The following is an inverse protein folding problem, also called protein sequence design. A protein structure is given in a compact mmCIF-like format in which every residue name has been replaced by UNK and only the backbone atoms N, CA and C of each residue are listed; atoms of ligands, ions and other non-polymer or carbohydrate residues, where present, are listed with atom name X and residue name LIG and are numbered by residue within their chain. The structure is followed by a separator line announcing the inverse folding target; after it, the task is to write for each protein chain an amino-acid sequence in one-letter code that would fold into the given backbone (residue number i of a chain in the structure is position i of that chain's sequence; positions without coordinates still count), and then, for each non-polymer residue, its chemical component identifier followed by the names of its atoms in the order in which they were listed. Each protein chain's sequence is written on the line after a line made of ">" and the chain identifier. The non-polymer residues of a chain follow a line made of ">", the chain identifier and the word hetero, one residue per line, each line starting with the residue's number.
data_IF_245783548421
#
_entry.id   IF_245783548421
#
_cell.length_a   1.000
_cell.length_b   1.000
_cell.length_c   1.000
_cell.angle_alpha   90.00
_cell.angle_beta   90.00
_cell.angle_gamma   90.00
#
_symmetry.space_group_name_H-M   'P 1'
#
loop_
_entity.id
_entity.type
_entity.pdbx_description
1 polymer ?
#
# COMPACT_ATOMS: atom_id res chain seq x y z
N UNK A 1 -2.36 -9.46 -7.01
CA UNK A 1 -3.38 -9.17 -6.29
C UNK A 1 -4.62 -8.31 -7.24
N UNK A 2 -5.75 -9.03 -7.86
CA UNK A 2 -6.35 -8.29 -8.58
C UNK A 2 -7.19 -6.87 -8.25
N UNK A 3 -7.38 -5.85 -8.22
CA UNK A 3 -7.93 -4.48 -8.33
C UNK A 3 -9.15 -4.34 -8.66
N UNK A 4 -10.14 -4.37 -7.92
CA UNK A 4 -11.55 -4.01 -7.81
C UNK A 4 -12.24 -2.60 -8.01
N UNK A 5 -12.76 -2.31 -8.04
CA UNK A 5 -13.75 -0.75 -8.03
C UNK A 5 -15.19 -1.44 -8.10
N UNK A 6 -15.76 -0.68 -6.96
CA UNK A 6 -16.92 -0.69 -6.18
C UNK A 6 -17.63 0.34 -6.52
N UNK A 7 -18.69 0.94 -7.24
CA UNK A 7 -19.46 2.31 -7.48
C UNK A 7 -20.80 1.87 -7.25
N UNK A 8 -21.18 3.15 -7.13
CA UNK A 8 -22.35 3.38 -6.91
C UNK A 8 -22.42 5.08 -7.32
N UNK A 9 -23.86 5.30 -8.11
CA UNK A 9 -24.20 6.57 -8.21
C UNK A 9 -25.69 6.91 -8.65
N UNK A 10 -26.01 8.22 -8.50
CA UNK A 10 -27.26 8.42 -8.85
C UNK A 10 -27.14 9.70 -10.19
N UNK A 11 -27.76 9.61 -11.32
CA UNK A 11 -27.58 10.93 -11.82
C UNK A 11 -28.56 11.91 -11.90
N UNK A 12 -27.65 13.46 -12.27
CA UNK A 12 -28.77 14.28 -11.81
C UNK A 12 -29.77 14.18 -13.05
N UNK A 13 -31.18 14.30 -13.05
CA UNK A 13 -32.20 14.69 -13.64
C UNK A 13 -31.60 14.55 -15.27
N UNK A 14 -31.74 14.14 -15.73
CA UNK A 14 -32.30 14.40 -17.17
C UNK A 14 -30.36 13.73 -18.02
N UNK A 15 -29.81 13.86 -16.99
CA UNK A 15 -28.49 13.25 -17.37
C UNK A 15 -28.16 12.15 -17.71
N UNK A 16 -28.77 10.90 -17.78
CA UNK A 16 -28.65 9.61 -18.07
C UNK A 16 -28.04 9.50 -19.18
N UNK A 17 -28.55 9.76 -20.17
CA UNK A 17 -29.01 9.56 -21.60
C UNK A 17 -27.26 10.48 -22.45
N UNK A 18 -26.61 11.53 -21.69
CA UNK A 18 -25.69 12.09 -21.51
C UNK A 18 -24.25 11.36 -20.76
N UNK A 19 -25.00 11.26 -19.86
CA UNK A 19 -24.06 10.04 -19.01
C UNK A 19 -23.40 8.69 -19.82
N UNK A 20 -24.29 7.98 -20.69
CA UNK A 20 -24.19 6.96 -21.51
C UNK A 20 -23.85 7.17 -22.70
N UNK A 21 -23.72 8.32 -23.30
CA UNK A 21 -22.95 8.72 -24.52
C UNK A 21 -21.64 9.10 -24.35
N UNK A 22 -21.26 9.78 -22.82
CA UNK A 22 -19.83 9.88 -22.53
C UNK A 22 -19.59 8.90 -21.99
N UNK A 23 -19.63 7.90 -21.60
CA UNK A 23 -19.48 6.58 -21.54
C UNK A 23 -18.61 6.05 -23.08
N UNK A 24 -19.75 5.50 -24.30
CA UNK A 24 -19.55 5.46 -25.10
C UNK A 24 -18.46 6.37 -25.83
N UNK A 25 -18.83 7.39 -25.96
CA UNK A 25 -17.19 8.03 -26.53
C UNK A 25 -16.06 8.09 -25.75
N UNK A 26 -16.04 7.93 -24.66
CA UNK A 26 -14.74 7.24 -23.61
C UNK A 26 -14.06 6.24 -23.96
N UNK A 27 -15.43 4.94 -23.95
CA UNK A 27 -15.06 3.86 -24.54
C UNK A 27 -14.55 3.64 -25.99
N UNK A 28 -14.73 3.97 -26.88
CA UNK A 28 -14.50 4.30 -28.36
C UNK A 28 -13.04 4.69 -28.60
N UNK A 29 -12.67 6.15 -27.42
CA UNK A 29 -11.37 6.87 -27.61
C UNK A 29 -10.28 6.25 -26.89
N UNK A 30 -10.83 4.74 -26.41
CA UNK A 30 -10.03 4.27 -25.45
C UNK A 30 -9.73 2.64 -26.24
N UNK A 31 -10.38 2.75 -27.15
CA UNK A 31 -10.32 1.41 -28.08
C UNK A 31 -10.93 0.21 -26.88
N UNK A 32 -11.81 0.49 -25.97
CA UNK A 32 -12.69 -0.56 -25.06
C UNK A 32 -13.44 -0.88 -25.92
N UNK A 33 -13.59 -2.47 -25.70
CA UNK A 33 -15.17 -3.00 -26.65
C UNK A 33 -16.41 -2.73 -25.55
N UNK A 34 -17.44 -2.00 -26.55
CA UNK A 34 -18.51 -1.55 -26.64
C UNK A 34 -19.30 -3.17 -26.55
N UNK A 35 -19.97 -3.72 -25.29
CA UNK A 35 -21.24 -5.44 -25.79
C UNK A 35 -22.08 -5.21 -25.47
N UNK A 36 -22.65 -4.01 -24.93
CA UNK A 36 -24.26 -3.65 -25.51
C UNK A 36 -24.26 -2.46 -25.17
N UNK A 37 -25.20 -1.55 -25.67
CA UNK A 37 -25.32 -0.06 -25.51
C UNK A 37 -26.93 0.00 -25.58
N UNK A 38 -28.03 -0.34 -24.43
CA UNK A 38 -30.03 0.32 -24.88
C UNK A 38 -29.92 1.41 -24.09
N UNK A 39 -31.47 1.71 -24.12
CA UNK A 39 -32.11 3.28 -24.10
C UNK A 39 -31.34 3.29 -22.50
N UNK A 40 -31.15 2.66 -21.10
CA UNK A 40 -30.83 3.07 -19.76
C UNK A 40 -29.69 1.94 -19.54
N UNK A 41 -29.10 1.38 -20.40
CA UNK A 41 -27.81 0.53 -19.77
C UNK A 41 -26.69 0.65 -21.27
N UNK A 42 -25.52 0.75 -20.73
CA UNK A 42 -24.42 0.28 -21.10
C UNK A 42 -22.99 -0.62 -20.97
N UNK A 43 -23.06 -1.76 -21.02
CA UNK A 43 -22.02 -2.86 -21.22
C UNK A 43 -20.24 -2.41 -21.38
N UNK A 44 -19.48 -2.29 -21.29
CA UNK A 44 -17.72 -2.18 -22.14
C UNK A 44 -16.94 -3.34 -20.98
N UNK A 45 -15.65 -3.33 -22.19
CA UNK A 45 -14.88 -3.87 -21.88
C UNK A 45 -13.36 -3.37 -21.59
N UNK A 46 -12.89 -2.46 -20.80
CA UNK A 46 -11.72 -1.66 -20.69
C UNK A 46 -10.76 -2.83 -21.62
N UNK A 47 -10.38 -3.92 -21.12
CA UNK A 47 -9.10 -4.73 -21.93
C UNK A 47 -9.92 -5.93 -21.57
N UNK A 48 -9.07 -7.03 -22.42
CA UNK A 48 -9.84 -8.49 -22.48
C UNK A 48 -9.16 -9.30 -21.24
N UNK A 49 -8.55 -8.47 -20.44
CA UNK A 49 -8.38 -8.97 -19.01
C UNK A 49 -8.67 -8.41 -17.72
N UNK A 50 -9.97 -7.59 -17.99
CA UNK A 50 -10.83 -7.53 -16.99
C UNK A 50 -12.05 -7.23 -17.27
N UNK A 51 -12.67 -7.82 -15.85
CA UNK A 51 -14.49 -7.52 -16.48
C UNK A 51 -14.84 -6.51 -16.85
N UNK A 52 -16.13 -6.83 -17.62
CA UNK A 52 -16.87 -5.63 -18.00
C UNK A 52 -17.04 -4.77 -17.28
N UNK A 53 -17.26 -3.17 -17.53
CA UNK A 53 -17.96 -2.42 -16.70
C UNK A 53 -19.61 -2.09 -17.18
N UNK A 54 -20.18 -2.36 -16.19
CA UNK A 54 -21.90 -2.22 -16.07
C UNK A 54 -22.49 -0.92 -15.87
N UNK A 55 -22.92 -0.02 -16.61
CA UNK A 55 -23.96 1.25 -16.28
C UNK A 55 -25.37 1.03 -16.63
N UNK A 56 -26.44 0.47 -15.56
CA UNK A 56 -27.63 0.47 -15.57
C UNK A 56 -28.44 1.18 -14.72
N UNK A 57 -29.07 2.41 -14.94
CA UNK A 57 -30.08 3.04 -14.21
C UNK A 57 -31.72 2.55 -14.27
N UNK A 58 -31.45 2.00 -12.97
CA UNK A 58 -32.82 2.17 -12.46
C UNK A 58 -34.06 3.06 -12.64
N UNK A 59 -35.78 3.29 -12.17
CA UNK A 59 -36.33 4.15 -12.35
C UNK A 59 -36.28 4.98 -11.46
N UNK A 60 -34.96 5.14 -10.40
CA UNK A 60 -34.30 5.98 -9.83
C UNK A 60 -33.36 6.72 -10.09
N UNK A 61 -33.05 6.78 -10.94
CA UNK A 61 -31.63 7.19 -11.74
C UNK A 61 -30.67 6.69 -10.99
N UNK A 62 -30.47 5.76 -10.27
CA UNK A 62 -29.38 4.37 -9.55
C UNK A 62 -28.97 3.94 -10.47
N UNK A 63 -27.31 3.94 -10.47
CA UNK A 63 -26.39 2.56 -11.08
C UNK A 63 -25.62 2.56 -9.57
N UNK A 64 -25.19 0.72 -9.31
CA UNK A 64 -24.15 0.33 -8.89
C UNK A 64 -23.71 -1.22 -9.22
N UNK A 65 -22.64 -1.24 -9.01
CA UNK A 65 -21.69 -2.27 -9.33
C UNK A 65 -20.27 -2.19 -9.20
N UNK A 66 -19.28 -3.34 -9.60
CA UNK A 66 -18.30 -3.27 -9.58
C UNK A 66 -17.45 -3.92 -10.94
N UNK A 67 -15.91 -3.35 -10.66
CA UNK A 67 -15.45 -4.06 -12.38
C UNK A 67 -14.27 -4.29 -11.97
N UNK A 68 -13.89 -5.71 -12.00
CA UNK A 68 -12.31 -5.89 -11.79
C UNK A 68 -10.91 -6.05 -12.87
N UNK A 69 -9.82 -5.11 -12.37
CA UNK A 69 -9.20 -4.71 -13.39
C UNK A 69 -7.92 -5.02 -13.19
N UNK A 70 -7.55 -6.16 -12.47
CA UNK A 70 -6.43 -7.03 -11.29
C UNK A 70 -5.68 -7.69 -12.44
N UNK A 71 -6.14 -7.93 -13.66
CA UNK A 71 -5.27 -9.08 -14.64
C UNK A 71 -4.68 -7.90 -15.52
N UNK A 72 -5.24 -6.77 -15.79
CA UNK A 72 -5.21 -5.69 -16.59
C UNK A 72 -3.74 -4.97 -16.26
N UNK A 73 -3.30 -4.20 -17.19
CA UNK A 73 -1.90 -3.54 -17.02
C UNK A 73 -3.11 -2.54 -15.67
N UNK A 74 -1.76 -1.82 -15.15
CA UNK A 74 -2.47 -0.35 -14.47
C UNK A 74 -2.65 0.53 -14.99
N UNK A 75 -2.68 1.13 -16.16
CA UNK A 75 -3.16 2.27 -16.91
C UNK A 75 -4.33 2.06 -17.09
N UNK A 76 -4.97 0.61 -17.19
CA UNK A 76 -6.42 0.45 -18.05
C UNK A 76 -7.32 0.77 -16.40
N UNK A 77 -6.80 0.45 -15.06
CA UNK A 77 -7.09 0.78 -13.83
C UNK A 77 -7.49 2.15 -13.65
N UNK A 78 -6.50 3.29 -14.22
CA UNK A 78 -6.02 4.38 -13.82
C UNK A 78 -7.38 4.72 -15.13
N UNK A 79 -7.79 4.15 -16.35
CA UNK A 79 -8.42 4.91 -16.97
C UNK A 79 -10.08 4.57 -16.70
N UNK A 80 -10.26 3.29 -16.09
CA UNK A 80 -11.62 3.49 -15.46
C UNK A 80 -11.86 4.49 -14.41
N UNK A 81 -11.05 4.30 -13.17
CA UNK A 81 -11.02 5.74 -12.40
C UNK A 81 -11.23 6.82 -13.21
N UNK A 82 -10.31 7.24 -14.44
CA UNK A 82 -10.65 8.27 -14.72
C UNK A 82 -12.09 9.04 -15.39
N UNK A 83 -12.29 7.62 -15.66
CA UNK A 83 -13.86 7.79 -16.43
C UNK A 83 -14.79 8.07 -14.90
N UNK A 84 -14.53 7.60 -13.76
CA UNK A 84 -15.36 7.89 -13.09
C UNK A 84 -15.68 8.91 -12.71
N UNK A 85 -14.16 9.49 -12.34
CA UNK A 85 -14.04 11.05 -12.07
C UNK A 85 -14.41 11.74 -12.65
N UNK A 86 -14.55 11.63 -14.27
CA UNK A 86 -15.20 12.75 -15.31
C UNK A 86 -16.62 12.48 -15.19
N UNK A 87 -17.41 11.32 -15.00
CA UNK A 87 -18.30 11.25 -14.20
C UNK A 87 -19.64 12.34 -13.61
N UNK A 88 -18.53 12.49 -12.57
CA UNK A 88 -18.86 13.29 -11.25
C UNK A 88 -19.75 14.11 -11.51
N UNK A 89 -19.39 15.32 -12.37
CA UNK A 89 -20.12 16.58 -12.39
C UNK A 89 -21.27 16.34 -12.82
N UNK A 90 -21.89 15.30 -13.47
CA UNK A 90 -23.03 14.90 -14.15
C UNK A 90 -24.11 13.98 -12.95
N UNK A 91 -22.80 14.13 -11.73
CA UNK A 91 -23.88 12.66 -11.08
C UNK A 91 -24.30 13.56 -9.56
N UNK A 92 -25.26 13.14 -8.83
CA UNK A 92 -25.72 13.82 -7.81
C UNK A 92 -24.99 13.29 -6.83
N UNK A 93 -25.09 11.85 -6.87
CA UNK A 93 -24.28 11.14 -6.09
C UNK A 93 -23.08 10.34 -6.61
N UNK A 94 -21.88 9.66 -6.08
CA UNK A 94 -21.02 9.06 -6.78
C UNK A 94 -20.33 8.57 -5.61
N UNK A 95 -20.31 7.59 -5.02
CA UNK A 95 -19.65 6.72 -4.11
C UNK A 95 -18.76 5.34 -5.05
N UNK A 96 -17.38 5.52 -4.58
CA UNK A 96 -16.50 5.07 -5.56
C UNK A 96 -15.55 4.13 -4.23
N UNK A 97 -15.35 2.79 -4.40
CA UNK A 97 -14.53 1.76 -3.45
C UNK A 97 -13.58 1.59 -4.18
N UNK A 98 -12.13 1.86 -4.75
CA UNK A 98 -11.33 1.57 -4.95
C UNK A 98 -10.07 0.57 -4.47
N UNK A 99 -9.78 -0.53 -4.51
CA UNK A 99 -8.80 -1.28 -3.92
C UNK A 99 -7.66 -1.00 -4.29
N UNK A 100 -7.63 -0.30 -4.95
CA UNK A 100 -5.82 0.29 -5.43
C UNK A 100 -5.71 1.61 -5.27
N UNK A 101 -6.57 2.43 -4.93
CA UNK A 101 -6.78 3.67 -4.28
C UNK A 101 -6.78 4.70 -5.47
N UNK A 102 -6.23 4.71 -6.13
CA UNK A 102 -6.29 5.61 -7.45
C UNK A 102 -7.59 6.40 -7.65
N UNK A 103 -8.90 6.12 -6.92
CA UNK A 103 -9.57 6.77 -6.86
C UNK A 103 -9.31 8.10 -5.99
N UNK A 104 -8.98 8.06 -5.20
CA UNK A 104 -8.55 8.94 -3.97
C UNK A 104 -6.65 10.24 -3.74
N UNK A 105 -6.65 9.61 -5.07
CA UNK A 105 -5.31 10.31 -5.70
C UNK A 105 -5.91 11.27 -7.05
N UNK A 106 -6.63 10.72 -7.53
CA UNK A 106 -7.58 11.78 -8.67
C UNK A 106 -8.09 12.70 -7.72
N UNK A 107 -9.04 12.38 -6.74
CA UNK A 107 -9.61 13.13 -6.10
C UNK A 107 -8.27 14.45 -5.43
N UNK A 108 -7.53 14.03 -4.40
CA UNK A 108 -6.30 14.93 -4.23
C UNK A 108 -5.41 15.46 -5.36
N UNK A 109 -5.21 15.37 -6.54
CA UNK A 109 -4.56 15.96 -7.13
C UNK A 109 -5.77 17.19 -8.14
N UNK A 110 -6.90 17.30 -8.18
CA UNK A 110 -8.21 17.84 -8.86
C UNK A 110 -8.19 18.48 -7.47
N UNK A 111 -8.67 18.61 -6.22
CA UNK A 111 -8.24 19.61 -5.26
C UNK A 111 -6.94 20.02 -5.17
N UNK A 112 -6.12 19.66 -6.00
CA UNK A 112 -4.38 20.35 -5.30
C UNK A 112 -3.95 19.88 -4.46
N UNK A 113 -4.39 19.14 -3.82
CA UNK A 113 -3.76 18.54 -2.44
C UNK A 113 -2.62 17.41 -3.25
N UNK A 114 -1.07 17.74 -3.47
CA UNK A 114 -0.43 16.80 -3.77
C UNK A 114 -0.53 15.88 -2.73
N UNK A 115 0.26 14.80 -3.56
CA UNK A 115 0.23 13.26 -2.46
C UNK A 115 1.30 13.40 -1.77
N UNK A 116 0.69 13.47 -0.22
CA UNK A 116 1.37 13.42 0.68
C UNK A 116 3.40 12.78 0.65
N UNK A 117 3.86 13.75 0.73
CA UNK A 117 5.31 13.20 0.42
C UNK A 117 5.92 13.19 1.66
N UNK A 118 7.33 12.45 1.43
CA UNK A 118 7.84 12.35 3.36
C UNK A 118 9.24 13.92 2.64
N UNK A 119 8.51 14.51 3.73
CA UNK A 119 9.35 15.94 3.59
C UNK A 119 10.58 16.56 4.55
N UNK A 120 10.19 15.21 5.50
CA UNK A 120 10.68 15.63 6.99
C UNK A 120 11.88 14.35 7.24
N UNK A 121 13.00 14.80 7.35
CA UNK A 121 13.66 13.97 7.67
C UNK A 121 14.22 14.05 9.02
N UNK A 122 15.12 13.23 9.92
CA UNK A 122 15.82 13.35 10.92
C UNK A 122 17.15 14.03 11.05
N UNK A 123 18.20 14.54 11.77
CA UNK A 123 19.28 14.84 11.58
C UNK A 123 19.83 13.35 12.52
N UNK A 124 20.33 12.28 11.91
CA UNK A 124 21.43 10.94 12.06
C UNK A 124 22.83 10.99 11.82
N UNK A 125 23.42 10.65 12.28
CA UNK A 125 24.97 10.53 12.40
C UNK A 125 25.67 8.61 12.18
N UNK A 126 26.79 8.90 11.46
CA UNK A 126 27.06 7.14 11.65
C UNK A 126 27.12 6.49 12.87
N UNK A 127 27.29 7.36 13.90
CA UNK A 127 26.54 6.48 15.42
C UNK A 127 25.37 5.81 15.57
N UNK A 128 24.49 6.13 15.08
CA UNK A 128 22.83 5.97 14.77
C UNK A 128 23.31 4.13 14.12
N UNK A 129 24.06 4.01 13.10
CA UNK A 129 24.07 2.56 12.47
C UNK A 129 24.51 1.55 13.18
N UNK A 130 23.48 0.64 13.42
CA UNK A 130 23.69 -0.19 14.13
C UNK A 130 24.79 -1.47 14.12
N UNK A 131 25.92 -1.79 15.10
CA UNK A 131 26.70 -2.61 14.60
C UNK A 131 26.64 -4.00 14.83
N UNK A 132 26.88 -4.90 13.74
CA UNK A 132 26.34 -6.38 14.13
C UNK A 132 27.17 -7.07 15.15
N UNK A 133 27.93 -6.53 15.73
CA UNK A 133 28.77 -7.41 16.70
C UNK A 133 27.39 -7.25 18.33
N UNK A 134 26.57 -5.93 18.16
CA UNK A 134 25.09 -5.34 19.13
C UNK A 134 24.75 -6.64 19.35
N UNK A 135 24.31 -6.93 18.09
CA UNK A 135 23.07 -7.76 17.77
C UNK A 135 23.40 -9.45 17.46
N UNK A 136 23.38 -10.11 19.26
CA UNK A 136 23.77 -11.39 19.39
C UNK A 136 22.57 -12.09 19.34
N UNK A 137 22.59 -13.24 18.51
CA UNK A 137 21.41 -14.56 18.50
C UNK A 137 21.45 -15.08 19.67
N UNK A 138 20.16 -15.39 20.35
CA UNK A 138 20.22 -16.72 21.23
C UNK A 138 20.58 -17.82 20.86
N UNK A 139 21.10 -18.74 22.15
CA UNK A 139 21.68 -19.98 21.80
C UNK A 139 20.64 -20.80 21.21
N UNK A 140 19.43 -20.66 21.33
CA UNK A 140 18.30 -21.67 20.73
C UNK A 140 17.49 -20.94 19.62
N UNK A 141 18.16 -19.96 18.96
CA UNK A 141 17.92 -19.55 17.81
C UNK A 141 17.91 -20.76 16.74
N UNK A 142 16.94 -20.49 15.44
CA UNK A 142 16.69 -21.54 14.83
C UNK A 142 17.73 -20.77 13.26
N UNK A 143 18.00 -22.01 12.71
CA UNK A 143 18.63 -21.84 11.64
C UNK A 143 17.88 -20.93 10.39
N UNK A 144 16.86 -20.58 10.21
CA UNK A 144 15.89 -19.68 9.81
C UNK A 144 16.42 -18.10 10.47
N UNK A 145 16.02 -17.85 11.52
CA UNK A 145 16.54 -17.32 12.28
C UNK A 145 18.53 -16.68 12.23
N UNK A 146 18.96 -17.09 12.03
CA UNK A 146 20.58 -17.17 11.91
C UNK A 146 20.70 -16.63 10.63
N UNK A 147 19.54 -16.69 9.05
CA UNK A 147 20.29 -17.26 8.26
C UNK A 147 19.58 -15.10 7.80
N UNK A 148 18.69 -15.15 8.53
CA UNK A 148 17.94 -13.54 7.97
C UNK A 148 18.41 -12.44 9.24
N UNK A 149 19.39 -12.97 10.17
CA UNK A 149 20.20 -11.77 10.88
C UNK A 149 21.88 -11.54 10.24
N UNK A 150 22.15 -12.77 9.50
CA UNK A 150 23.10 -12.86 9.00
C UNK A 150 23.24 -12.46 7.55
N UNK A 151 22.21 -12.43 6.73
CA UNK A 151 22.20 -11.98 5.30
C UNK A 151 22.44 -10.99 4.92
N UNK A 152 23.04 -10.64 3.84
CA UNK A 152 22.83 -9.48 3.20
C UNK A 152 22.51 -9.73 2.12
N UNK A 153 20.93 -8.96 1.86
CA UNK A 153 19.85 -9.77 0.61
C UNK A 153 20.69 -9.08 -0.43
N UNK A 154 20.97 -9.97 -1.59
CA UNK A 154 20.85 -10.17 -2.80
C UNK A 154 19.62 -10.10 -3.74
N UNK A 155 18.89 -9.08 -3.17
CA UNK A 155 17.26 -8.86 -3.54
C UNK A 155 17.71 -7.40 -5.28
N UNK A 156 16.52 -7.43 -5.53
CA UNK A 156 16.41 -7.00 -7.04
C UNK A 156 16.61 -5.21 -7.04
N UNK A 157 17.93 -4.90 -6.47
CA UNK A 157 17.96 -3.38 -6.08
C UNK A 157 16.75 -2.58 -5.46
N UNK A 158 17.63 -2.93 -3.97
CA UNK A 158 16.95 -2.42 -2.70
C UNK A 158 17.21 -0.91 -3.58
N UNK A 159 15.99 -0.16 -2.75
CA UNK A 159 16.00 1.37 -2.71
C UNK A 159 16.61 2.16 -1.29
N UNK A 160 16.54 1.13 -0.59
CA UNK A 160 16.97 1.37 0.58
C UNK A 160 17.88 0.10 1.65
N UNK A 161 18.69 0.48 2.21
CA UNK A 161 19.57 -0.73 2.53
C UNK A 161 19.06 -1.23 3.43
N UNK A 162 18.77 -2.41 3.34
CA UNK A 162 18.13 -3.52 4.05
C UNK A 162 18.82 -3.67 5.23
N UNK A 163 19.82 -4.06 5.53
CA UNK A 163 20.82 -4.60 6.63
C UNK A 163 20.84 -3.49 7.71
N UNK A 164 21.23 -2.23 7.60
CA UNK A 164 20.96 -1.22 8.15
C UNK A 164 19.74 -0.82 8.99
N UNK A 165 18.40 -1.25 8.54
CA UNK A 165 17.33 -0.69 8.54
C UNK A 165 16.46 -1.96 9.28
N UNK A 166 16.87 -2.93 9.27
CA UNK A 166 17.08 -4.64 9.61
C UNK A 166 17.57 -4.59 11.19
N UNK A 167 18.58 -4.25 11.09
CA UNK A 167 19.61 -3.96 12.38
C UNK A 167 19.39 -2.83 13.50
N UNK A 168 18.64 -1.56 13.05
CA UNK A 168 18.32 -0.90 13.65
C UNK A 168 17.21 -1.50 14.23
N UNK A 169 16.26 -2.24 13.62
CA UNK A 169 14.89 -2.36 14.14
C UNK A 169 15.14 -3.43 15.62
N UNK A 170 16.00 -4.96 14.94
CA UNK A 170 16.58 -5.54 16.08
C UNK A 170 17.23 -4.97 17.16
N UNK A 171 17.72 -4.11 16.81
CA UNK A 171 18.20 -3.22 18.29
C UNK A 171 17.76 -2.23 19.10
N UNK A 172 16.31 -1.78 18.56
CA UNK A 172 15.65 -1.34 19.33
C UNK A 172 14.71 -2.23 20.10
N UNK A 173 14.35 -3.39 19.46
CA UNK A 173 13.83 -4.94 20.45
C UNK A 173 14.56 -5.60 20.86
N UNK A 174 15.81 -5.05 21.15
CA UNK A 174 16.39 -6.54 22.07
C UNK A 174 15.55 -6.41 23.43
N UNK A 175 15.70 -7.91 23.99
CA UNK A 175 15.18 -8.52 25.19
C UNK A 175 16.54 -8.74 26.30
N UNK A 176 17.14 -8.08 26.47
CA UNK A 176 18.06 -8.22 27.62
C UNK A 176 19.31 -7.85 26.60
N UNK A 177 20.51 -9.02 26.51
CA UNK A 177 21.61 -9.00 25.56
C UNK A 177 21.07 -9.73 23.92
N UNK A 178 19.63 -9.73 23.92
CA UNK A 178 19.99 -11.15 22.63
C UNK A 178 18.56 -10.31 21.62
N UNK A 179 18.53 -10.23 20.48
CA UNK A 179 17.59 -10.11 19.36
C UNK A 179 16.39 -11.23 19.83
N UNK A 180 15.36 -11.09 19.21
CA UNK A 180 13.97 -11.76 19.05
C UNK A 180 13.99 -12.57 18.00
N UNK A 181 13.98 -13.89 18.58
CA UNK A 181 13.83 -14.72 16.99
C UNK A 181 12.28 -14.87 16.74
N UNK A 182 11.79 -14.95 15.62
CA UNK A 182 10.79 -15.39 14.92
C UNK A 182 9.55 -15.83 16.05
N UNK A 183 9.88 -16.71 16.92
CA UNK A 183 8.80 -17.86 18.12
C UNK A 183 8.46 -16.77 19.03
N UNK A 184 9.72 -15.84 19.16
CA UNK A 184 9.45 -14.34 20.67
C UNK A 184 9.04 -13.90 19.71
N UNK A 185 8.83 -12.95 18.54
CA UNK A 185 8.01 -12.20 17.80
C UNK A 185 6.74 -12.39 17.18
N UNK A 186 6.65 -13.52 16.99
CA UNK A 186 5.13 -13.92 16.87
C UNK A 186 4.05 -13.69 17.95
N UNK A 187 4.83 -14.63 19.51
CA UNK A 187 4.17 -14.08 20.29
C UNK A 187 3.64 -12.88 20.94
N UNK A 188 4.51 -11.82 20.71
CA UNK A 188 4.66 -11.01 20.95
C UNK A 188 3.71 -10.17 20.38
N UNK A 189 3.86 -10.39 18.84
CA UNK A 189 2.54 -9.53 17.90
C UNK A 189 1.05 -10.65 17.76
N UNK A 190 0.87 -11.54 18.10
CA UNK A 190 -0.35 -12.38 18.77
C UNK A 190 -1.21 -12.02 20.05
N UNK A 191 -0.25 -11.47 21.01
CA UNK A 191 -0.60 -10.98 22.38
C UNK A 191 -1.13 -9.81 22.01
N UNK A 192 -0.61 -8.81 21.19
CA UNK A 192 -1.16 -7.67 20.71
C UNK A 192 -2.64 -7.47 19.84
N UNK A 193 -3.06 -8.47 19.60
CA UNK A 193 -3.97 -9.07 18.62
C UNK A 193 -3.52 -9.13 16.72
N UNK A 194 -2.67 -9.32 16.52
CA UNK A 194 -1.86 -9.26 15.43
C UNK A 194 -1.98 -10.73 14.87
N UNK A 195 -2.42 -11.10 13.88
CA UNK A 195 -2.18 -13.00 13.19
C UNK A 195 -1.33 -12.59 11.97
N UNK A 196 -0.22 -13.55 12.50
CA UNK A 196 0.97 -14.02 12.13
C UNK A 196 0.79 -15.50 11.58
N UNK A 197 0.77 -15.59 10.59
CA UNK A 197 0.94 -17.08 9.80
C UNK A 197 2.63 -17.67 10.00
N UNK A 198 2.34 -18.69 10.58
CA UNK A 198 3.59 -19.70 10.97
C UNK A 198 4.66 -19.83 9.93
N UNK A 199 3.80 -19.86 7.95
CA UNK A 199 5.01 -19.72 7.14
C UNK A 199 5.71 -18.28 6.69
N UNK A 200 5.08 -17.24 7.34
CA UNK A 200 5.16 -15.63 6.61
C UNK A 200 6.73 -15.59 7.37
N UNK A 201 7.57 -16.70 8.30
CA UNK A 201 8.74 -16.79 9.07
C UNK A 201 9.69 -17.19 8.53
N UNK A 202 9.15 -17.93 6.94
CA UNK A 202 9.92 -19.04 6.83
C UNK A 202 10.90 -17.89 5.13
N UNK A 203 9.91 -16.78 4.96
CA UNK A 203 9.81 -15.98 4.06
C UNK A 203 10.49 -14.59 4.30
N UNK A 204 11.87 -14.26 4.31
CA UNK A 204 12.74 -13.21 4.43
C UNK A 204 11.63 -12.09 4.38
N UNK A 205 11.02 -11.93 3.42
CA UNK A 205 10.39 -10.73 3.32
C UNK A 205 9.27 -10.55 3.77
N UNK A 206 8.39 -11.63 4.40
CA UNK A 206 7.17 -11.66 5.16
C UNK A 206 8.08 -11.49 6.67
N UNK A 207 9.10 -12.04 6.62
CA UNK A 207 9.86 -11.84 8.03
C UNK A 207 10.09 -10.48 8.71
N UNK A 208 10.86 -9.99 7.61
CA UNK A 208 10.96 -8.21 7.49
C UNK A 208 9.80 -7.63 7.47
N UNK A 209 8.71 -8.02 7.12
CA UNK A 209 7.33 -6.94 7.47
C UNK A 209 7.35 -7.13 8.89
N UNK A 210 6.93 -8.57 9.10
CA UNK A 210 6.61 -8.69 10.97
C UNK A 210 7.54 -7.90 11.85
N UNK A 211 8.65 -8.28 11.25
CA UNK A 211 9.85 -7.21 12.59
C UNK A 211 9.69 -5.94 12.39
N UNK A 212 8.97 -5.32 11.00
CA UNK A 212 9.02 -3.61 10.75
C UNK A 212 7.32 -3.58 11.87
N UNK A 213 6.30 -4.14 11.80
CA UNK A 213 5.38 -4.14 12.53
C UNK A 213 5.57 -4.10 13.85
N UNK A 214 6.19 -4.93 14.72
CA UNK A 214 6.77 -5.42 15.93
C UNK A 214 7.30 -3.77 16.26
N UNK A 215 8.54 -4.05 15.36
CA UNK A 215 9.22 -2.52 15.85
C UNK A 215 7.92 -1.37 16.20
N UNK A 216 7.39 -0.79 14.91
CA UNK A 216 6.12 0.46 15.10
C UNK A 216 5.23 0.45 15.83
N UNK A 217 4.80 -0.93 16.13
CA UNK A 217 4.09 -1.48 17.58
C UNK A 217 4.68 -0.59 18.91
N UNK A 218 6.00 -1.42 19.03
CA UNK A 218 6.54 -0.86 20.64
C UNK A 218 7.23 0.72 20.27
N UNK A 219 7.29 0.87 19.27
CA UNK A 219 7.37 2.44 19.40
C UNK A 219 6.69 3.53 19.12
N UNK A 220 5.74 3.01 19.13
CA UNK A 220 4.03 4.16 19.38
C UNK A 220 3.57 3.70 20.14
N UNK A 221 4.51 3.42 21.90
CA UNK A 221 3.75 3.37 22.75
C UNK A 221 2.43 4.38 23.71
N UNK A 222 2.85 5.73 23.62
CA UNK A 222 1.87 6.76 23.95
C UNK A 222 0.66 6.87 22.62
N UNK A 223 0.21 5.85 22.21
CA UNK A 223 -0.96 5.55 21.09
C UNK A 223 -1.74 4.65 22.21
N UNK A 224 -3.13 5.29 22.06
CA UNK A 224 -3.89 3.73 22.17
C UNK A 224 -3.86 2.49 21.40
N UNK A 225 -4.27 1.58 21.88
CA UNK A 225 -3.95 0.14 21.25
C UNK A 225 -5.68 -0.25 20.49
N UNK A 226 -5.80 0.57 19.14
CA UNK A 226 -6.36 0.43 18.55
C UNK A 226 -6.75 -0.22 17.44
N UNK A 227 -7.46 -0.55 16.53
CA UNK A 227 -7.65 -1.19 15.09
C UNK A 227 -6.65 -0.36 14.34
N UNK A 228 -7.15 0.98 14.35
CA UNK A 228 -6.13 2.21 13.29
C UNK A 228 -4.75 1.79 13.72
N UNK A 229 -4.60 2.08 14.94
CA UNK A 229 -2.90 2.18 14.96
C UNK A 229 -2.36 0.76 14.44
N UNK A 230 -2.94 -0.67 15.17
CA UNK A 230 -2.40 -1.63 14.16
C UNK A 230 -2.48 -1.76 12.18
N UNK A 231 -3.32 -0.76 12.05
CA UNK A 231 -3.48 -0.50 10.45
C UNK A 231 -2.46 -0.04 10.09
N UNK A 232 -1.97 1.53 10.98
CA UNK A 232 -0.96 1.67 10.84
C UNK A 232 0.47 1.44 10.60
N UNK A 233 0.43 0.22 11.54
CA UNK A 233 1.66 -0.54 11.91
C UNK A 233 1.94 -1.55 10.57
N UNK A 234 0.77 -2.16 10.48
CA UNK A 234 0.74 -2.67 8.67
C UNK A 234 1.15 -2.16 7.70
N UNK A 235 0.41 -1.09 7.55
CA UNK A 235 0.86 -0.18 6.86
C UNK A 235 2.74 0.61 6.34
N UNK A 236 2.87 0.77 8.05
CA UNK A 236 4.19 0.77 7.84
C UNK A 236 5.30 -0.46 7.36
N UNK A 237 5.13 -1.74 7.65
CA UNK A 237 5.91 -2.82 7.57
C UNK A 237 5.94 -2.86 5.87
N UNK A 238 4.53 -3.17 5.35
CA UNK A 238 4.46 -3.36 4.02
C UNK A 238 5.35 -2.21 3.41
N UNK A 239 5.52 -0.60 3.57
CA UNK A 239 5.43 -0.05 3.09
C UNK A 239 7.48 0.07 2.87
N UNK A 240 7.78 -0.08 4.51
CA UNK A 240 9.17 -0.46 4.33
C UNK A 240 9.77 -1.62 3.26
N UNK A 241 9.39 -2.76 3.38
CA UNK A 241 9.21 -4.21 2.62
C UNK A 241 9.77 -3.95 1.26
N UNK A 242 8.54 -2.90 0.60
CA UNK A 242 8.93 -1.92 -0.90
C UNK A 242 10.17 -1.09 -0.94
N UNK A 243 10.40 -0.43 -0.09
CA UNK A 243 11.92 0.33 0.12
C UNK A 243 12.62 -0.64 0.19
N UNK A 244 12.93 -1.47 0.94
CA UNK A 244 14.45 -2.25 0.72
C UNK A 244 14.59 -3.88 0.37
N UNK A 245 13.09 -4.14 -0.48
CA UNK A 245 12.79 -5.45 -1.15
C UNK A 245 12.72 -4.88 -2.22
N UNK A 246 12.00 -3.83 -2.60
CA UNK A 246 11.20 -3.83 -3.55
C UNK A 246 10.18 -4.84 -3.92
N UNK A 247 9.87 -4.87 -3.09
CA UNK A 247 8.49 -5.76 -2.52
C UNK A 247 6.79 -4.96 -3.25
N UNK A 248 6.53 -5.58 -4.39
CA UNK A 248 5.63 -4.90 -4.71
C UNK A 248 4.08 -5.20 -4.96
N UNK A 249 3.70 -5.64 -3.57
CA UNK A 249 2.32 -6.19 -3.33
C UNK A 249 0.89 -5.17 -3.26
N UNK A 250 0.02 -6.14 -3.61
CA UNK A 250 -1.10 -4.67 -3.45
C UNK A 250 -1.17 -3.90 -2.24
N UNK A 251 -2.14 -3.14 -2.30
CA UNK A 251 -2.58 -2.11 -1.09
C UNK A 251 -3.24 -2.89 0.08
N UNK A 252 -3.14 -2.54 1.30
CA UNK A 252 -4.11 -3.43 2.46
C UNK A 252 -5.08 -2.06 2.52
N UNK A 253 -4.74 -0.97 2.00
CA UNK A 253 -5.93 0.25 2.14
C UNK A 253 -4.76 1.49 2.45
N UNK A 254 -5.79 2.40 1.97
CA UNK A 254 -5.51 4.08 1.91
C UNK A 254 -3.85 4.44 2.54
N UNK A 255 -3.98 4.04 3.54
CA UNK A 255 -3.14 4.49 4.65
C UNK A 255 -1.35 4.02 3.92
N UNK A 256 -1.46 2.26 3.65
CA UNK A 256 -0.36 1.45 3.08
C UNK A 256 -0.23 1.98 1.56
N UNK A 257 -1.10 2.09 0.96
CA UNK A 257 -1.16 3.07 -0.70
C UNK A 257 -0.27 4.09 -0.25
N UNK A 258 -0.13 5.08 0.46
CA UNK A 258 0.20 6.58 0.90
C UNK A 258 1.56 6.06 1.24
N UNK A 259 1.38 5.56 1.84
CA UNK A 259 3.26 5.19 2.70
C UNK A 259 4.19 4.46 1.18
N UNK A 260 3.53 3.48 0.50
CA UNK A 260 4.63 3.40 -0.79
C UNK A 260 4.29 3.76 -1.66
N UNK A 261 3.40 4.89 -2.02
CA UNK A 261 3.69 5.74 -3.29
C UNK A 261 4.63 7.16 -2.56
N UNK A 262 4.86 7.36 -1.36
CA UNK A 262 6.04 8.20 -0.51
C UNK A 262 7.20 7.41 -0.80
N UNK A 263 7.50 6.16 -0.69
CA UNK A 263 8.72 5.62 -1.30
C UNK A 263 8.79 5.55 -2.50
N UNK A 264 7.90 4.84 -3.25
CA UNK A 264 8.32 4.88 -4.82
C UNK A 264 8.48 6.33 -5.40
N UNK A 265 7.79 7.47 -4.82
CA UNK A 265 8.44 8.87 -5.12
C UNK A 265 9.81 9.45 -4.99
N UNK A 266 10.17 9.07 -3.72
CA UNK A 266 12.01 8.82 -3.50
C UNK A 266 12.36 8.09 -4.30
N UNK A 267 12.56 6.87 -4.51
CA UNK A 267 13.12 6.05 -4.83
C UNK A 267 13.43 6.47 -6.53
N UNK A 268 12.04 6.88 -7.38
CA UNK A 268 11.99 7.48 -8.61
C UNK A 268 13.16 9.06 -8.58
N UNK A 269 13.20 9.92 -7.09
CA UNK A 269 13.97 10.74 -7.59
C UNK A 269 15.70 10.97 -6.62
N UNK A 270 15.48 10.10 -6.14
CA UNK A 270 17.19 9.54 -5.64
C UNK A 270 17.77 8.28 -5.47
N UNK A 271 17.42 7.29 -6.32
CA UNK A 271 17.76 6.42 -6.73
C UNK A 271 18.04 5.13 -5.60
N UNK A 272 19.17 4.31 -5.65
CA UNK A 272 19.46 3.98 -4.13
C UNK A 272 20.32 4.60 -3.23
N UNK A 273 20.02 4.88 -2.25
CA UNK A 273 20.39 5.46 -0.90
C UNK A 273 21.20 5.04 -0.08
N UNK A 274 22.02 5.40 0.98
CA UNK A 274 23.00 4.99 1.69
C UNK A 274 22.58 4.49 3.37
N UNK A 275 22.90 3.78 3.70
CA UNK A 275 22.82 3.17 5.40
C UNK A 275 22.15 4.69 6.09
N UNK A 276 22.87 5.69 6.29
CA UNK A 276 21.99 6.76 6.86
C UNK A 276 20.59 7.27 6.41
N UNK A 277 21.08 7.31 5.34
CA UNK A 277 19.61 8.00 4.29
C UNK A 277 18.65 7.03 4.80
N UNK A 278 18.80 5.53 5.00
CA UNK A 278 17.59 4.27 5.43
C UNK A 278 17.12 4.72 6.45
N UNK A 279 17.99 5.04 7.42
CA UNK A 279 17.63 5.34 8.56
C UNK A 279 16.82 6.27 8.89
N UNK A 280 17.27 7.80 8.03
CA UNK A 280 16.16 8.64 7.62
C UNK A 280 15.04 8.24 7.43
N UNK A 281 14.67 7.34 5.80
CA UNK A 281 13.44 7.08 4.95
C UNK A 281 12.93 6.36 6.68
N UNK A 282 13.37 5.54 7.40
CA UNK A 282 12.81 4.84 8.22
C UNK A 282 11.64 5.84 9.50
N UNK A 283 12.18 6.45 10.17
CA UNK A 283 11.70 7.48 11.27
C UNK A 283 11.07 8.21 10.39
N UNK A 284 11.02 8.69 8.97
CA UNK A 284 10.50 9.71 8.54
C UNK A 284 8.81 8.96 8.19
N UNK A 285 8.97 7.44 7.65
CA UNK A 285 7.80 6.98 7.17
C UNK A 285 7.25 6.13 8.64
N UNK A 286 7.55 6.32 9.86
CA UNK A 286 7.23 5.97 11.16
C UNK A 286 6.30 7.64 11.79
N UNK A 287 6.84 8.22 11.28
CA UNK A 287 6.00 9.86 11.34
C UNK A 287 5.20 10.08 10.35
N UNK A 288 5.30 9.67 9.01
CA UNK A 288 4.33 9.90 8.01
C UNK A 288 2.94 9.41 7.84
N UNK A 289 3.22 7.59 8.39
CA UNK A 289 1.60 6.72 9.01
C UNK A 289 1.19 7.46 10.22
N UNK A 290 1.38 8.54 11.00
CA UNK A 290 1.32 8.60 12.06
C UNK A 290 1.03 7.99 13.05
N UNK A 291 2.67 7.22 13.20
CA UNK A 291 2.84 6.22 14.80
C UNK A 291 3.83 7.20 15.83
N UNK A 292 4.05 8.48 15.20
CA UNK A 292 4.71 9.11 16.20
C UNK A 292 4.21 10.03 17.08
#
# INVERSE_FOLDING_TARGET
>A
MGSTIHYEGTAKKVNEVKILRYIEDYARSNKWQINSNEHNSIMVSPHPNCESLVIQFNEYQNFSGFVKTGFATTEIHQQVVRLFYELKPMLKYLSIEDESGYWLEYLGKASGRTAKVLTWFPTLNEMDIVKPELLQMPTYATELDRSFWSVNPNYMKPFMHTPTVRDRMGYDLLNGPYILTAEEMGKLLENEGFTVPPEDWKDEIFYFINLSILWAWKRSTGMKATMMRSNKCIAFGWALARGCHGFGAGYLGQTHRRAHLAIDNLEHKEGEVSPIRSLQILYSLFDFVGLK
#
